data_IF_759182167733
#
_entry.id   IF_759182167733
#
_cell.length_a   1.000
_cell.length_b   1.000
_cell.length_c   1.000
_cell.angle_alpha   90.00
_cell.angle_beta   90.00
_cell.angle_gamma   90.00
#
_symmetry.space_group_name_H-M   'P 1'
#
loop_
_entity.id
_entity.type
_entity.pdbx_description
1 polymer ?
#
# COMPACT_ATOMS: atom_id res chain seq x y z
N UNK A 1 9.46 6.21 -12.78
CA UNK A 1 8.42 5.78 -12.29
C UNK A 1 8.99 4.56 -10.78
N UNK A 2 8.89 4.51 -9.69
CA UNK A 2 9.28 4.08 -8.93
C UNK A 2 8.61 2.74 -8.97
N UNK A 3 9.74 1.57 -9.43
CA UNK A 3 9.01 0.17 -9.24
C UNK A 3 9.80 -0.79 -7.85
N UNK A 4 9.01 -0.44 -7.42
CA UNK A 4 8.85 -1.63 -6.06
C UNK A 4 9.01 -2.82 -6.01
N UNK A 5 9.68 -3.44 -4.83
CA UNK A 5 9.43 -5.18 -5.41
C UNK A 5 10.29 -5.59 -3.89
N UNK A 6 9.44 -6.59 -3.79
CA UNK A 6 9.93 -7.30 -2.63
C UNK A 6 8.58 -7.89 -1.61
N UNK A 7 8.82 -9.06 -0.65
CA UNK A 7 7.95 -9.31 0.35
C UNK A 7 9.04 -9.92 1.91
N UNK A 8 8.20 -8.92 2.50
CA UNK A 8 9.21 -8.90 3.89
C UNK A 8 8.05 -8.91 5.25
N UNK A 9 8.79 -9.53 6.12
CA UNK A 9 8.64 -9.96 7.24
C UNK A 9 8.90 -8.77 8.50
N UNK A 10 8.62 -8.36 9.13
CA UNK A 10 8.83 -7.09 10.60
C UNK A 10 7.78 -7.44 11.29
N UNK A 11 8.36 -6.49 12.20
CA UNK A 11 8.00 -6.15 13.69
C UNK A 11 7.66 -4.66 13.77
N UNK A 12 6.42 -4.63 13.93
CA UNK A 12 5.54 -3.31 14.55
C UNK A 12 6.68 -3.30 15.85
N UNK A 13 6.98 -2.10 16.13
CA UNK A 13 7.29 -1.60 18.17
C UNK A 13 5.63 -1.28 18.65
N UNK A 14 5.83 -1.22 20.33
CA UNK A 14 4.46 -0.72 20.77
C UNK A 14 4.25 0.45 20.46
N UNK A 15 5.09 1.43 19.92
CA UNK A 15 4.61 2.67 18.91
C UNK A 15 4.19 2.48 17.65
N UNK A 16 3.48 1.44 16.97
CA UNK A 16 3.33 1.02 15.90
C UNK A 16 4.21 1.84 14.67
N UNK A 17 5.84 1.79 15.17
CA UNK A 17 6.84 1.55 14.21
C UNK A 17 7.50 0.30 13.35
N UNK A 18 7.84 0.75 12.47
CA UNK A 18 8.47 -0.26 11.59
C UNK A 18 9.42 -0.38 11.07
N UNK A 19 10.93 -0.90 11.25
CA UNK A 19 11.73 -0.46 10.66
C UNK A 19 11.70 -1.43 9.23
N UNK A 20 12.22 -0.76 8.16
CA UNK A 20 12.22 -1.19 6.69
C UNK A 20 13.33 -2.09 6.57
N UNK A 21 12.94 -3.01 5.77
CA UNK A 21 14.25 -3.74 5.66
C UNK A 21 15.23 -3.05 4.56
N UNK A 22 16.85 -3.14 4.67
CA UNK A 22 17.73 -2.84 4.04
C UNK A 22 17.36 -2.63 2.56
N UNK A 23 17.08 -4.19 2.05
CA UNK A 23 17.09 -3.77 0.09
C UNK A 23 15.86 -2.90 0.21
N UNK A 24 14.76 -2.87 0.77
CA UNK A 24 13.76 -1.71 0.37
C UNK A 24 14.07 -0.50 0.43
N UNK A 25 14.98 0.03 1.95
CA UNK A 25 15.74 1.15 2.14
C UNK A 25 16.22 1.67 1.28
N UNK A 26 17.24 0.92 0.14
CA UNK A 26 17.77 1.32 -1.13
C UNK A 26 16.80 1.49 -2.25
N UNK A 27 15.83 0.48 -2.66
CA UNK A 27 15.09 1.13 -2.85
C UNK A 27 14.52 2.68 -3.02
N UNK A 28 14.07 2.40 -1.73
CA UNK A 28 13.47 4.16 -1.62
C UNK A 28 14.29 5.07 -1.55
N UNK A 29 15.53 4.79 -1.47
CA UNK A 29 16.75 6.13 -0.85
C UNK A 29 16.84 7.67 -2.10
N UNK A 30 16.56 7.17 -3.15
CA UNK A 30 16.13 8.45 -3.78
C UNK A 30 15.01 9.10 -3.60
N UNK A 31 14.11 9.22 -3.29
CA UNK A 31 12.69 9.66 -2.86
C UNK A 31 12.36 9.85 -1.59
N UNK A 32 13.48 9.55 -0.81
CA UNK A 32 12.87 9.60 0.69
C UNK A 32 12.65 11.39 1.07
N UNK A 33 13.45 12.28 0.73
CA UNK A 33 13.00 13.39 0.80
C UNK A 33 11.75 14.12 0.44
N UNK A 34 11.01 13.39 -0.72
CA UNK A 34 10.04 13.50 -1.26
C UNK A 34 8.89 13.46 -0.35
N UNK A 35 8.97 12.41 0.51
CA UNK A 35 8.08 12.04 1.45
C UNK A 35 7.05 10.70 0.94
N UNK A 36 5.92 10.68 1.87
CA UNK A 36 5.48 9.68 1.63
C UNK A 36 3.77 9.92 1.96
N UNK A 37 2.71 9.01 1.17
CA UNK A 37 1.50 9.22 2.01
C UNK A 37 1.23 7.34 2.12
N UNK A 38 0.64 7.94 3.54
CA UNK A 38 -0.52 6.25 3.90
C UNK A 38 -1.56 6.26 3.65
N UNK A 39 -2.71 5.07 3.46
CA UNK A 39 -4.01 5.20 3.79
C UNK A 39 -4.49 3.90 3.93
N UNK A 40 -5.39 3.91 4.54
CA UNK A 40 -6.09 2.71 4.37
C UNK A 40 -6.43 1.85 2.72
N UNK A 41 -6.15 0.33 3.09
CA UNK A 41 -6.40 -0.02 1.21
C UNK A 41 -8.15 0.40 1.25
N UNK A 42 -8.31 0.13 0.07
CA UNK A 42 -10.04 0.22 -0.65
C UNK A 42 -10.36 -1.61 -0.74
N UNK A 43 -9.61 -2.59 -0.69
CA UNK A 43 -9.65 -3.96 -1.25
C UNK A 43 -9.48 -5.00 -0.36
N UNK A 44 -8.49 -4.53 0.71
CA UNK A 44 -8.41 -5.33 1.92
C UNK A 44 -7.85 -4.39 3.45
N UNK A 45 -8.34 -5.25 4.56
CA UNK A 45 -7.92 -4.73 5.76
C UNK A 45 -6.24 -4.52 6.14
N UNK A 46 -5.75 -4.03 5.29
CA UNK A 46 -4.26 -3.36 5.50
C UNK A 46 -3.96 -1.89 4.75
N UNK A 47 -3.16 -1.31 5.18
CA UNK A 47 -2.42 -0.02 4.71
C UNK A 47 -1.71 0.05 3.65
N UNK A 48 -1.60 0.90 2.53
CA UNK A 48 -0.49 0.97 1.45
C UNK A 48 -0.05 2.52 1.98
N UNK A 49 1.30 2.43 1.84
CA UNK A 49 2.08 3.16 1.67
C UNK A 49 2.78 3.56 0.06
N UNK A 50 2.43 4.67 0.18
CA UNK A 50 3.29 5.49 -1.15
C UNK A 50 4.08 6.29 -1.33
N UNK A 51 5.15 6.18 -2.16
CA UNK A 51 6.08 7.32 -2.44
C UNK A 51 5.10 8.61 -2.59
N UNK A 52 5.47 9.84 -2.80
CA UNK A 52 4.38 11.16 -2.54
C UNK A 52 3.92 10.89 -4.19
N UNK A 53 5.17 11.15 -5.22
CA UNK A 53 4.62 11.25 -6.67
C UNK A 53 3.78 9.96 -7.03
N UNK A 54 3.83 8.94 -6.40
CA UNK A 54 2.80 7.64 -7.22
C UNK A 54 1.64 8.28 -6.67
N UNK A 55 1.37 8.38 -5.24
CA UNK A 55 0.29 9.20 -4.64
C UNK A 55 -0.65 10.02 -5.56
N UNK A 56 -0.28 11.50 -5.89
CA UNK A 56 -0.70 12.55 -6.45
C UNK A 56 -1.12 11.88 -7.87
N UNK A 57 -0.24 10.96 -8.51
CA UNK A 57 -0.66 10.66 -9.79
C UNK A 57 -2.08 9.73 -9.96
N UNK A 58 -2.15 8.93 -8.84
CA UNK A 58 -2.82 7.77 -8.64
C UNK A 58 -4.35 8.87 -7.97
N UNK A 59 -4.17 10.31 -7.01
CA UNK A 59 -5.01 11.07 -7.00
C UNK A 59 -5.68 12.28 -8.00
N UNK A 60 -4.82 12.30 -8.97
CA UNK A 60 -5.15 13.18 -10.24
C UNK A 60 -6.13 12.03 -10.95
N UNK A 61 -6.00 10.90 -11.16
CA UNK A 61 -7.28 10.36 -11.80
C UNK A 61 -8.73 10.15 -10.73
N UNK A 62 -8.54 9.79 -9.82
CA UNK A 62 -9.57 9.88 -8.70
C UNK A 62 -10.47 11.18 -8.68
N UNK A 63 -10.03 12.41 -8.84
CA UNK A 63 -10.85 13.78 -8.96
C UNK A 63 -10.48 14.13 -10.14
N UNK A 64 -10.31 13.69 -11.43
CA UNK A 64 -10.90 13.62 -12.95
C UNK A 64 -12.21 13.29 -12.54
N UNK A 65 -12.96 12.82 -11.59
CA UNK A 65 -14.24 11.92 -11.85
C UNK A 65 -15.37 12.93 -11.19
N UNK A 66 -16.22 13.18 -11.85
CA UNK A 66 -17.67 13.96 -11.55
C UNK A 66 -17.98 14.27 -10.26
N UNK A 67 -17.55 15.44 -9.32
CA UNK A 67 -18.16 15.11 -7.96
C UNK A 67 -19.53 15.35 -7.56
N UNK A 68 -19.84 15.85 -8.25
CA UNK A 68 -21.53 16.91 -8.52
C UNK A 68 -22.44 14.92 -8.70
N UNK A 69 -22.07 13.54 -8.43
CA UNK A 69 -22.61 12.61 -8.73
C UNK A 69 -22.54 12.48 -6.74
N UNK A 70 -23.22 11.94 -6.32
CA UNK A 70 -23.47 11.60 -5.03
C UNK A 70 -22.32 10.44 -4.74
N UNK A 71 -22.59 9.92 -5.21
CA UNK A 71 -21.57 8.45 -4.62
C UNK A 71 -19.98 8.78 -5.15
N UNK A 72 -19.60 9.36 -5.97
CA UNK A 72 -18.42 9.76 -6.49
C UNK A 72 -17.82 10.91 -4.81
N UNK A 73 -18.63 11.70 -4.65
CA UNK A 73 -18.39 12.73 -3.69
C UNK A 73 -18.21 12.27 -2.49
N UNK A 74 -18.83 10.76 -1.73
CA UNK A 74 -18.69 10.27 -0.74
C UNK A 74 -17.34 9.38 -0.77
N UNK A 75 -17.37 8.41 -1.92
CA UNK A 75 -15.97 8.08 -2.06
C UNK A 75 -14.81 8.46 -1.73
N UNK A 76 -14.21 9.67 -2.62
CA UNK A 76 -13.84 10.66 -2.30
C UNK A 76 -13.67 10.91 -1.04
N UNK A 77 -14.21 11.33 -0.38
CA UNK A 77 -14.31 11.73 1.44
C UNK A 77 -13.93 10.92 2.22
N UNK A 78 -14.52 9.34 2.35
CA UNK A 78 -13.99 8.04 2.92
C UNK A 78 -12.67 8.19 2.14
N UNK A 79 -12.09 8.20 1.11
CA UNK A 79 -10.77 7.46 0.90
C UNK A 79 -9.86 8.63 1.18
N UNK A 80 -9.80 9.85 1.57
CA UNK A 80 -9.26 11.27 1.69
C UNK A 80 -9.14 11.03 3.34
N UNK A 81 -9.85 10.28 4.18
CA UNK A 81 -9.82 10.65 5.69
C UNK A 81 -9.19 9.96 6.24
N UNK A 82 -8.69 8.80 5.34
CA UNK A 82 -7.80 7.76 5.88
C UNK A 82 -6.38 8.63 5.40
N UNK A 83 -6.21 9.44 4.76
CA UNK A 83 -4.85 9.59 4.10
C UNK A 83 -4.24 10.68 5.09
N UNK A 84 -2.99 10.00 5.47
CA UNK A 84 -2.03 10.43 6.08
C UNK A 84 -0.38 10.79 5.22
N UNK A 85 -0.21 12.33 5.56
CA UNK A 85 1.82 12.42 5.31
C UNK A 85 2.52 11.91 6.38
N UNK A 86 3.64 10.56 5.51
CA UNK A 86 4.70 10.44 6.21
C UNK A 86 5.77 10.55 5.83
N UNK A 87 6.97 10.09 6.76
CA UNK A 87 8.23 9.97 6.32
C UNK A 87 8.77 8.96 6.99
N UNK A 88 9.91 8.34 6.58
CA UNK A 88 10.77 7.86 7.30
C UNK A 88 12.05 8.39 7.07
N UNK A 89 12.20 8.00 8.91
CA UNK A 89 13.73 8.35 9.38
C UNK A 89 14.95 7.96 9.15
N UNK A 90 16.07 8.60 9.00
CA UNK A 90 17.48 8.51 8.67
C UNK A 90 18.28 7.14 8.18
N UNK A 91 17.33 6.15 10.00
CA UNK A 91 17.08 4.92 10.22
C UNK A 91 16.45 3.93 9.51
N UNK A 92 15.35 4.35 8.43
CA UNK A 92 14.51 3.39 7.70
C UNK A 92 13.76 3.24 8.79
N UNK A 93 13.13 4.02 9.51
CA UNK A 93 11.86 3.20 10.77
C UNK A 93 10.72 4.35 10.19
N UNK A 94 9.59 3.79 9.40
CA UNK A 94 8.32 4.17 9.62
C UNK A 94 7.30 4.39 10.47
N UNK A 95 6.97 5.26 10.71
CA UNK A 95 6.17 5.22 12.26
C UNK A 95 4.78 5.24 11.25
N UNK A 96 4.03 4.13 11.72
CA UNK A 96 2.36 4.26 11.32
C UNK A 96 1.59 5.48 12.44
N UNK A 97 0.98 5.92 12.29
CA UNK A 97 -0.33 6.62 13.18
C UNK A 97 -1.10 5.82 13.30
N UNK A 98 -1.14 5.93 14.52
CA UNK A 98 -1.96 4.56 15.85
C UNK A 98 -3.45 4.08 15.61
N UNK A 99 -4.76 5.52 14.57
CA UNK A 99 -5.80 5.00 13.64
C UNK A 99 -5.14 3.98 12.90
N UNK A 100 -4.37 4.39 11.80
CA UNK A 100 -4.19 3.16 11.08
C UNK A 100 -3.63 2.47 11.29
N UNK A 101 -2.82 1.92 12.45
CA UNK A 101 -2.47 0.48 12.87
C UNK A 101 -3.98 0.13 13.73
N UNK A 102 -4.84 0.65 14.27
CA UNK A 102 -5.94 -0.14 14.53
C UNK A 102 -6.96 -0.63 12.91
N UNK A 103 -7.34 0.39 12.30
CA UNK A 103 -7.54 0.48 11.49
C UNK A 103 -7.60 -1.13 10.45
N UNK A 104 -6.35 -1.34 10.29
CA UNK A 104 -5.57 -2.50 9.67
C UNK A 104 -5.47 -3.64 10.24
N UNK A 105 -5.75 -3.38 12.31
CA UNK A 105 -5.31 -4.80 12.99
C UNK A 105 -4.18 -5.19 13.09
N UNK A 106 -3.13 -4.06 12.82
CA UNK A 106 -1.79 -4.40 13.06
C UNK A 106 -1.56 -4.55 14.17
N UNK A 107 -0.42 -6.02 14.81
CA UNK A 107 -0.71 -6.62 16.19
C UNK A 107 0.81 -6.67 16.22
N UNK A 108 1.20 -6.99 15.54
CA UNK A 108 3.59 -7.21 16.03
C UNK A 108 3.76 -7.55 14.72
N UNK A 109 3.39 -8.68 14.31
CA UNK A 109 3.91 -9.12 13.24
C UNK A 109 3.25 -8.41 11.60
N UNK A 110 4.27 -8.02 10.84
CA UNK A 110 3.93 -6.95 9.64
C UNK A 110 4.48 -7.90 8.62
N UNK A 111 3.79 -7.71 7.67
CA UNK A 111 4.26 -8.21 6.20
C UNK A 111 4.20 -7.02 5.39
N UNK A 112 5.70 -6.19 4.89
CA UNK A 112 5.58 -5.63 3.80
C UNK A 112 5.50 -6.43 2.25
N UNK A 113 4.50 -5.88 1.79
CA UNK A 113 4.41 -6.43 0.29
C UNK A 113 4.85 -5.17 -0.88
N UNK A 114 5.84 -5.35 -1.96
CA UNK A 114 5.95 -4.18 -2.53
C UNK A 114 5.13 -4.85 -3.95
N UNK A 115 4.12 -3.54 -4.39
CA UNK A 115 3.52 -4.02 -5.22
C UNK A 115 3.47 -2.79 -6.38
N UNK A 116 4.76 -2.81 -7.03
CA UNK A 116 5.11 -1.72 -7.88
C UNK A 116 5.41 -0.39 -7.79
N UNK A 117 3.96 0.11 -7.52
CA UNK A 117 4.45 1.78 -6.86
C UNK A 117 3.76 1.92 -5.51
N UNK A 118 3.41 0.99 -4.65
CA UNK A 118 3.21 1.26 -3.31
C UNK A 118 3.88 0.01 -3.05
N UNK A 119 3.85 0.01 -1.16
CA UNK A 119 3.82 -0.83 -0.65
C UNK A 119 2.84 -1.12 0.20
N UNK A 120 2.22 -2.41 0.26
CA UNK A 120 1.20 -2.99 1.26
C UNK A 120 1.89 -3.31 2.60
N UNK A 121 0.84 -2.81 3.87
CA UNK A 121 1.65 -2.90 5.01
C UNK A 121 0.31 -3.64 6.40
N UNK A 122 0.80 -5.31 6.33
CA UNK A 122 -0.16 -6.01 6.80
C UNK A 122 -0.32 -6.34 8.37
N UNK A 123 -0.96 -7.04 9.10
CA UNK A 123 -0.95 -7.64 10.03
C UNK A 123 -0.47 -9.17 9.04
N UNK A 124 0.58 -10.04 9.66
CA UNK A 124 1.37 -10.97 9.13
C UNK A 124 0.33 -11.88 8.61
N UNK A 125 -0.75 -12.88 9.67
CA UNK A 125 -1.81 -13.13 9.73
C UNK A 125 -2.37 -12.98 8.50
N UNK A 126 -3.18 -12.08 8.67
CA UNK A 126 -3.73 -11.76 7.44
C UNK A 126 -4.06 -11.62 6.33
N UNK A 127 -2.17 -10.88 6.10
CA UNK A 127 -1.47 -11.24 4.48
C UNK A 127 -1.50 -12.76 3.84
N UNK A 128 -1.47 -13.52 4.96
CA UNK A 128 -1.07 -15.11 4.63
C UNK A 128 -2.74 -15.70 4.01
N UNK A 129 -3.58 -15.06 4.78
CA UNK A 129 -4.94 -16.04 4.94
C UNK A 129 -5.57 -15.09 3.63
N UNK A 130 -4.91 -14.31 3.06
CA UNK A 130 -5.59 -13.38 2.09
C UNK A 130 -5.00 -14.17 0.60
N UNK A 131 -3.74 -14.55 0.89
CA UNK A 131 -3.38 -15.00 -0.56
C UNK A 131 -3.40 -16.36 -0.42
N UNK A 132 -3.64 -17.43 0.37
CA UNK A 132 -4.17 -18.15 0.46
C UNK A 132 -5.50 -18.55 0.06
N UNK A 133 -6.41 -17.90 -0.34
CA UNK A 133 -7.87 -17.71 -0.81
C UNK A 133 -7.80 -17.18 -1.78
N UNK A 134 -6.40 -16.58 -2.06
CA UNK A 134 -6.61 -15.84 -3.22
C UNK A 134 -6.12 -17.21 -4.23
N UNK A 135 -5.18 -18.15 -4.19
CA UNK A 135 -4.24 -19.06 -4.70
C UNK A 135 -5.37 -19.85 -5.49
N UNK A 136 -6.71 -20.31 -5.39
CA UNK A 136 -7.12 -21.39 -5.92
C UNK A 136 -7.71 -20.48 -7.60
N UNK A 137 -8.19 -19.53 -7.25
CA UNK A 137 -8.64 -18.67 -8.58
C UNK A 137 -7.37 -17.69 -8.71
N UNK A 138 -5.97 -17.84 -8.56
CA UNK A 138 -4.59 -17.28 -9.15
C UNK A 138 -4.48 -17.76 -10.87
N UNK A 139 -4.98 -18.57 -10.79
CA UNK A 139 -4.81 -19.56 -12.34
C UNK A 139 -5.49 -18.81 -13.02
N UNK A 140 -7.03 -19.10 -12.62
CA UNK A 140 -8.36 -18.76 -13.27
C UNK A 140 -8.16 -17.03 -13.78
N UNK A 141 -7.64 -16.19 -12.53
CA UNK A 141 -7.57 -14.95 -13.20
C UNK A 141 -6.51 -14.46 -13.99
N UNK A 142 -5.26 -15.24 -13.66
CA UNK A 142 -3.62 -15.23 -14.13
C UNK A 142 -4.41 -15.18 -16.22
N UNK A 143 -5.07 -16.86 -16.30
CA UNK A 143 -5.80 -17.02 -17.96
C UNK A 143 -6.29 -15.23 -18.02
N UNK A 144 -7.11 -14.75 -17.37
CA UNK A 144 -8.35 -13.89 -17.94
C UNK A 144 -7.62 -12.49 -18.09
N UNK A 145 -6.77 -12.21 -17.17
CA UNK A 145 -5.97 -10.79 -17.12
C UNK A 145 -4.66 -11.12 -18.13
N UNK A 146 -4.12 -12.28 -18.07
CA UNK A 146 -2.70 -12.45 -19.02
C UNK A 146 -3.23 -12.66 -20.18
N UNK A 147 -3.93 -13.67 -20.73
CA UNK A 147 -4.76 -14.21 -21.67
C UNK A 147 -4.97 -12.92 -22.77
N UNK A 148 -5.43 -11.88 -22.11
CA UNK A 148 -5.40 -10.64 -23.01
C UNK A 148 -4.17 -10.04 -23.57
N UNK A 149 -3.25 -9.97 -23.15
CA UNK A 149 -1.57 -9.58 -23.71
C UNK A 149 -1.32 -10.94 -24.61
N UNK A 150 -2.06 -10.72 -25.63
CA UNK A 150 -1.81 -12.06 -27.22
C UNK A 150 -1.71 -11.22 -27.80
N UNK A 151 -0.77 -10.76 -28.30
CA UNK A 151 -0.23 -10.50 -29.93
C UNK A 151 -0.62 -9.02 -30.45
N UNK A 152 -0.11 -8.16 -29.62
CA UNK A 152 0.12 -7.06 -30.23
C UNK A 152 1.04 -6.08 -30.00
N UNK A 153 2.08 -6.85 -30.60
CA UNK A 153 3.50 -6.06 -31.30
C UNK A 153 3.89 -7.31 -32.01
#
# INVERSE_FOLDING_TARGET
MTNLIGSYECKADAKGRVMLPVSLQEQLAAILKEGFVIKPSVHHECLELFPRAAFDKMMQRVLKKNRFHPKIDNFIRVLSAGVKPVSIDSTGRLQIPKTLVADAGISKEVTLIASGDRIEIWDTAKSAAVIEDSLPSFKELAAEIMGGFGDED
#
